data_IF_339975489972
#
_entry.id   IF_339975489972
#
_cell.length_a   1.000
_cell.length_b   1.000
_cell.length_c   1.000
_cell.angle_alpha   90.00
_cell.angle_beta   90.00
_cell.angle_gamma   90.00
#
_symmetry.space_group_name_H-M   'P 1'
#
loop_
_entity.id
_entity.type
_entity.pdbx_description
1 polymer ?
#
# COMPACT_ATOMS: atom_id res chain seq x y z
N UNK A 1 -22.65 8.73 -4.02
CA UNK A 1 -21.19 8.69 -5.28
C UNK A 1 -20.47 9.48 -4.15
N UNK A 2 -19.18 8.30 -4.80
CA UNK A 2 -17.95 8.19 -4.61
C UNK A 2 -17.05 9.00 -5.87
N UNK A 3 -16.17 10.03 -5.61
CA UNK A 3 -15.10 9.92 -6.77
C UNK A 3 -13.88 9.46 -5.96
N UNK A 4 -12.84 9.10 -6.64
CA UNK A 4 -11.66 8.70 -6.27
C UNK A 4 -10.68 8.78 -7.23
N UNK A 5 -9.34 9.52 -6.86
CA UNK A 5 -8.13 9.81 -7.72
C UNK A 5 -6.71 9.22 -7.49
N UNK A 6 -6.10 8.25 -7.91
CA UNK A 6 -4.89 7.66 -7.33
C UNK A 6 -3.88 8.98 -8.10
N UNK A 7 -3.10 8.93 -7.36
CA UNK A 7 -1.63 9.37 -7.48
C UNK A 7 -0.31 8.84 -7.07
N UNK A 8 0.18 8.61 -7.83
CA UNK A 8 0.73 7.44 -7.98
C UNK A 8 2.95 8.11 -8.46
N UNK A 9 2.55 9.23 -8.78
CA UNK A 9 3.92 10.33 -9.25
C UNK A 9 4.58 10.71 -8.10
N UNK A 10 4.09 10.94 -6.87
CA UNK A 10 4.53 10.96 -5.76
C UNK A 10 5.36 10.23 -5.18
N UNK A 11 6.36 10.53 -3.99
CA UNK A 11 7.41 9.49 -3.07
C UNK A 11 6.08 8.43 -2.53
N UNK A 12 5.21 8.76 -2.59
CA UNK A 12 4.03 7.33 -1.91
C UNK A 12 2.86 7.53 -2.48
N UNK A 13 2.63 6.44 -3.20
CA UNK A 13 1.67 6.42 -3.85
C UNK A 13 0.08 6.58 -3.06
N UNK A 14 -1.21 7.73 -3.40
CA UNK A 14 -2.25 7.71 -2.29
C UNK A 14 -3.59 8.19 -3.35
N UNK A 15 -4.55 7.74 -2.62
CA UNK A 15 -5.71 8.20 -2.97
C UNK A 15 -6.86 9.37 -2.52
N UNK A 16 -6.99 10.38 -3.19
CA UNK A 16 -8.10 11.14 -2.48
C UNK A 16 -9.37 10.57 -2.89
N UNK A 17 -10.10 10.44 -2.09
CA UNK A 17 -11.72 9.84 -2.56
C UNK A 17 -12.40 11.11 -1.48
N UNK A 18 -13.20 11.29 -2.39
CA UNK A 18 -14.41 12.66 -2.29
C UNK A 18 -15.70 11.82 -2.35
N UNK A 19 -16.46 11.99 -1.04
CA UNK A 19 -17.66 11.03 -0.76
C UNK A 19 -18.94 11.88 -0.32
N UNK A 20 -19.58 11.94 -1.17
CA UNK A 20 -21.28 12.43 -0.98
C UNK A 20 -21.72 12.45 0.42
N UNK A 21 -22.00 12.99 1.53
CA UNK A 21 -22.42 12.48 2.77
C UNK A 21 -23.81 12.74 2.23
N UNK A 22 -24.61 11.61 1.69
CA UNK A 22 -26.02 11.49 2.05
C UNK A 22 -26.40 10.76 3.31
N UNK A 23 -27.55 11.17 4.11
CA UNK A 23 -28.19 10.67 5.02
C UNK A 23 -29.74 10.61 4.73
N UNK A 24 -30.61 9.39 5.17
CA UNK A 24 -31.96 9.61 5.44
C UNK A 24 -32.29 9.70 7.11
N UNK A 25 -33.44 10.59 6.85
CA UNK A 25 -34.05 10.60 7.72
C UNK A 25 -33.80 11.95 8.99
N UNK A 26 -34.22 11.93 10.26
CA UNK A 26 -34.03 13.28 11.25
C UNK A 26 -32.73 13.33 11.29
N UNK A 27 -32.28 14.84 11.61
CA UNK A 27 -30.98 15.39 12.33
C UNK A 27 -30.96 14.81 13.77
N UNK A 28 -29.46 14.09 13.57
CA UNK A 28 -28.83 13.46 15.05
C UNK A 28 -29.37 14.56 16.13
N UNK A 29 -29.03 15.67 15.62
CA UNK A 29 -29.44 16.72 17.18
C UNK A 29 -30.57 17.53 17.10
N UNK A 30 -31.79 16.98 15.71
CA UNK A 30 -32.92 17.60 15.87
C UNK A 30 -33.54 17.28 16.88
N UNK A 31 -33.49 16.06 18.20
CA UNK A 31 -34.01 16.12 19.39
C UNK A 31 -33.28 17.06 21.11
N UNK A 32 -32.15 17.13 20.65
CA UNK A 32 -31.53 17.85 21.80
C UNK A 32 -31.98 19.64 21.33
N UNK A 33 -31.96 20.07 19.75
CA UNK A 33 -32.45 21.47 19.39
C UNK A 33 -33.86 21.62 20.04
N UNK A 34 -34.71 20.40 19.64
CA UNK A 34 -36.02 20.62 20.37
C UNK A 34 -36.15 21.30 21.67
N UNK A 35 -35.44 20.63 22.81
CA UNK A 35 -35.86 20.55 23.99
C UNK A 35 -35.43 21.66 24.09
N UNK A 36 -34.08 22.76 23.66
CA UNK A 36 -33.65 24.15 23.96
C UNK A 36 -34.17 24.86 23.43
N UNK A 37 -35.84 24.82 22.78
CA UNK A 37 -36.90 25.63 22.78
C UNK A 37 -37.11 26.51 21.50
N UNK A 38 -36.45 25.72 20.33
CA UNK A 38 -36.06 26.43 18.95
C UNK A 38 -37.65 26.41 18.24
N UNK A 39 -38.20 27.09 18.25
CA UNK A 39 -39.23 26.88 17.26
C UNK A 39 -39.07 26.11 15.21
N UNK A 40 -40.02 25.20 15.49
CA UNK A 40 -38.85 24.43 14.37
C UNK A 40 -40.38 24.64 13.04
N UNK A 41 -39.95 24.51 11.72
CA UNK A 41 -40.58 24.42 10.62
C UNK A 41 -41.02 22.43 10.22
N UNK A 42 -42.22 22.47 10.26
CA UNK A 42 -42.73 21.19 9.73
C UNK A 42 -42.07 20.78 8.39
N UNK A 43 -41.20 19.55 8.70
CA UNK A 43 -40.35 19.12 7.78
C UNK A 43 -40.82 17.60 7.51
N UNK A 44 -40.80 17.54 5.81
CA UNK A 44 -41.20 15.99 5.71
C UNK A 44 -40.56 15.22 6.68
N UNK A 45 -40.93 13.86 6.93
CA UNK A 45 -40.71 12.28 7.45
C UNK A 45 -39.84 12.02 6.31
N UNK A 46 -38.86 11.01 6.48
CA UNK A 46 -37.81 10.64 5.05
C UNK A 46 -36.90 11.43 3.77
N UNK A 47 -36.88 12.68 4.09
CA UNK A 47 -36.45 13.53 3.38
C UNK A 47 -34.49 13.11 3.25
N UNK A 48 -34.07 12.97 1.90
CA UNK A 48 -32.63 12.63 2.01
C UNK A 48 -32.44 13.99 1.99
N UNK A 49 -31.15 13.99 2.52
CA UNK A 49 -30.44 15.41 3.37
C UNK A 49 -28.70 14.86 2.96
N UNK A 50 -27.92 15.80 2.88
CA UNK A 50 -26.47 15.81 2.89
C UNK A 50 -25.98 16.48 4.42
N UNK A 51 -25.70 15.66 5.01
CA UNK A 51 -25.10 15.56 6.51
C UNK A 51 -23.94 15.19 6.79
N UNK A 52 -22.59 15.26 6.56
CA UNK A 52 -21.57 15.07 7.10
C UNK A 52 -21.33 14.60 8.35
N UNK A 53 -21.59 15.26 9.44
CA UNK A 53 -21.58 15.57 11.03
C UNK A 53 -22.75 13.96 11.36
N UNK A 54 -23.28 13.50 10.50
CA UNK A 54 -24.12 12.09 10.61
C UNK A 54 -23.24 10.90 10.11
N UNK A 55 -22.37 11.13 9.47
CA UNK A 55 -21.58 9.73 8.49
C UNK A 55 -20.16 10.60 9.62
N UNK A 56 -19.50 10.91 9.70
CA UNK A 56 -18.18 11.25 10.29
C UNK A 56 -18.27 11.89 11.82
N UNK A 57 -18.64 11.20 12.69
CA UNK A 57 -18.59 10.81 14.35
C UNK A 57 -17.67 10.31 14.60
N UNK A 58 -17.49 10.42 15.80
CA UNK A 58 -16.00 10.10 16.28
C UNK A 58 -15.86 8.53 16.34
N UNK A 59 -17.25 8.25 17.20
CA UNK A 59 -17.58 6.55 16.91
C UNK A 59 -17.39 5.65 15.25
N UNK A 60 -18.21 6.24 14.65
CA UNK A 60 -18.04 5.95 12.97
C UNK A 60 -16.71 6.00 13.06
N UNK A 61 -15.78 7.07 12.96
CA UNK A 61 -14.25 7.06 12.47
C UNK A 61 -13.16 6.00 12.61
N UNK A 62 -13.54 5.57 14.28
CA UNK A 62 -13.05 4.73 14.70
C UNK A 62 -13.31 3.35 14.32
N UNK A 63 -14.45 3.35 14.09
CA UNK A 63 -15.01 2.29 13.02
C UNK A 63 -14.51 1.98 11.90
N UNK A 64 -14.59 2.76 11.11
CA UNK A 64 -14.10 2.62 9.39
C UNK A 64 -12.32 2.70 9.63
N UNK A 65 -11.65 2.92 10.59
CA UNK A 65 -10.43 2.32 10.78
C UNK A 65 -10.13 1.22 10.88
N UNK A 66 -10.77 0.48 11.78
CA UNK A 66 -10.95 -0.98 12.11
C UNK A 66 -11.30 -1.73 10.82
N UNK A 67 -12.58 -1.57 10.40
CA UNK A 67 -12.97 -1.94 9.21
C UNK A 67 -12.38 -2.00 7.86
N UNK A 68 -11.58 -1.18 7.71
CA UNK A 68 -10.61 -0.68 6.42
C UNK A 68 -9.45 -1.41 6.70
N UNK A 69 -9.18 -1.90 8.14
CA UNK A 69 -7.93 -2.74 8.47
C UNK A 69 -7.84 -4.08 8.31
N UNK A 70 -9.62 -4.26 8.39
CA UNK A 70 -10.22 -5.52 8.25
C UNK A 70 -9.63 -6.01 6.94
N UNK A 71 -10.33 -5.10 5.91
CA UNK A 71 -10.11 -4.90 4.41
C UNK A 71 -9.35 -4.90 3.78
N UNK A 72 -7.96 -4.34 4.70
CA UNK A 72 -6.41 -4.45 4.05
C UNK A 72 -5.47 -6.01 4.40
N UNK A 73 -6.24 -6.46 5.39
CA UNK A 73 -5.23 -7.06 6.00
C UNK A 73 -4.46 -8.41 5.21
N UNK A 74 -5.11 -8.80 3.42
CA UNK A 74 -4.49 -9.39 2.63
C UNK A 74 -3.09 -8.80 2.37
N UNK A 75 -3.35 -7.94 1.88
CA UNK A 75 -2.50 -6.62 1.26
C UNK A 75 -1.06 -6.24 2.15
N UNK A 76 -1.24 -7.09 3.76
CA UNK A 76 0.04 -6.62 4.92
C UNK A 76 -0.67 -5.37 5.49
N UNK A 77 -1.20 -4.74 5.33
CA UNK A 77 -1.59 -3.45 6.43
C UNK A 77 -2.33 -3.47 7.55
N UNK A 78 -2.32 -3.07 8.50
CA UNK A 78 -2.41 -3.41 9.92
C UNK A 78 -3.10 -2.10 10.18
N UNK A 79 -4.01 -1.80 11.67
CA UNK A 79 -5.00 -0.97 11.95
C UNK A 79 -3.12 -0.32 12.61
N UNK A 80 -3.97 1.13 12.84
CA UNK A 80 -2.95 1.78 13.48
C UNK A 80 -3.74 1.94 14.93
N UNK A 81 -2.50 2.48 15.74
CA UNK A 81 -2.88 2.80 17.49
C UNK A 81 -3.83 3.16 17.60
N UNK A 82 -5.11 2.34 18.40
CA UNK A 82 -6.20 3.11 18.65
C UNK A 82 -6.34 3.89 19.81
N UNK A 83 -6.73 5.16 19.90
CA UNK A 83 -6.67 6.02 20.87
C UNK A 83 -5.51 7.06 20.77
N UNK A 84 -4.85 6.95 19.37
CA UNK A 84 -3.62 7.41 19.16
C UNK A 84 -3.73 9.62 19.23
N UNK A 85 -2.79 9.92 20.01
CA UNK A 85 -2.40 10.97 20.72
C UNK A 85 -1.96 11.89 19.39
N UNK A 86 -1.79 11.15 18.17
CA UNK A 86 -1.11 11.89 16.91
C UNK A 86 -1.59 13.11 16.78
N UNK A 87 -1.34 14.43 16.36
CA UNK A 87 -2.18 15.05 15.96
C UNK A 87 -1.68 15.34 14.31
N UNK A 88 -2.92 15.52 13.26
CA UNK A 88 -2.64 15.78 12.07
C UNK A 88 -1.99 16.78 11.78
N UNK A 89 -0.51 16.55 10.72
CA UNK A 89 0.11 17.98 10.33
C UNK A 89 -0.13 17.81 9.31
N UNK A 90 0.16 19.43 8.07
CA UNK A 90 0.29 19.22 6.72
C UNK A 90 1.44 19.11 6.44
N UNK A 91 1.15 18.87 5.20
CA UNK A 91 2.28 18.36 4.16
C UNK A 91 4.09 19.19 4.41
N UNK A 92 3.49 20.16 4.16
CA UNK A 92 4.56 21.53 4.32
C UNK A 92 5.29 21.60 6.02
N UNK A 93 4.36 21.17 6.84
CA UNK A 93 4.76 21.26 7.99
C UNK A 93 6.07 20.07 8.16
N UNK A 94 5.18 18.80 8.06
CA UNK A 94 5.73 17.63 7.96
C UNK A 94 7.07 17.80 7.48
N UNK A 95 7.58 17.96 6.07
CA UNK A 95 8.48 18.03 5.56
C UNK A 95 9.34 19.59 5.97
N UNK A 96 9.10 20.19 6.81
CA UNK A 96 9.83 21.29 7.55
C UNK A 96 10.44 20.66 9.03
N UNK A 97 9.48 20.02 9.25
CA UNK A 97 9.79 18.88 10.85
C UNK A 97 11.25 18.05 9.95
N UNK A 98 10.97 17.20 9.25
CA UNK A 98 11.80 16.32 8.92
C UNK A 98 13.18 16.84 8.10
N UNK A 99 13.27 17.81 7.70
CA UNK A 99 14.06 18.38 7.11
C UNK A 99 15.47 19.28 8.73
N UNK A 100 14.62 19.62 9.41
CA UNK A 100 15.03 20.43 10.91
C UNK A 100 15.58 19.06 11.74
N UNK A 101 14.99 17.84 12.24
CA UNK A 101 15.30 16.66 12.29
C UNK A 101 16.47 16.34 11.70
N UNK A 102 16.71 16.17 10.48
CA UNK A 102 17.86 15.25 9.66
C UNK A 102 19.02 16.26 9.54
N UNK A 103 19.08 17.63 9.73
CA UNK A 103 20.10 18.71 10.23
C UNK A 103 20.12 18.43 11.72
N UNK A 104 19.76 18.37 12.48
CA UNK A 104 19.89 17.93 13.87
C UNK A 104 20.75 16.62 14.27
N UNK A 105 20.26 15.94 13.11
CA UNK A 105 21.38 14.42 13.80
C UNK A 105 22.38 14.61 13.18
N UNK A 106 22.61 15.37 11.74
CA UNK A 106 23.82 15.05 10.88
C UNK A 106 24.82 16.10 11.95
N UNK A 107 24.32 17.06 13.00
CA UNK A 107 25.36 18.24 13.38
C UNK A 107 25.97 16.63 14.92
N UNK A 108 24.63 16.53 15.54
CA UNK A 108 24.49 15.69 16.40
C UNK A 108 26.02 14.24 15.89
N UNK A 109 25.69 13.84 14.72
CA UNK A 109 26.83 12.93 13.83
C UNK A 109 28.31 13.40 14.20
N UNK A 110 28.58 14.53 13.58
CA UNK A 110 29.75 15.17 13.35
C UNK A 110 30.26 15.34 15.08
N UNK A 111 29.75 16.42 15.46
CA UNK A 111 29.92 15.93 17.24
C UNK A 111 30.29 14.48 17.54
N UNK A 112 29.79 13.77 17.31
CA UNK A 112 29.75 12.51 18.26
C UNK A 112 31.50 12.00 17.12
N UNK A 113 31.99 11.85 15.94
CA UNK A 113 32.90 12.03 15.11
C UNK A 113 34.05 12.89 16.06
N UNK A 114 33.99 14.18 16.03
CA UNK A 114 35.26 14.97 16.89
C UNK A 114 35.01 14.55 18.12
N UNK A 115 34.29 13.88 19.37
CA UNK A 115 35.11 13.61 20.31
C UNK A 115 35.78 12.36 20.00
N UNK A 116 34.84 11.43 18.75
CA UNK A 116 35.90 9.96 18.71
C UNK A 116 37.68 10.04 18.79
N UNK A 117 37.33 11.23 17.86
CA UNK A 117 38.77 11.47 17.39
C UNK A 117 39.68 11.96 18.08
N UNK A 118 38.93 12.76 19.38
CA UNK A 118 39.20 13.39 20.50
C UNK A 118 40.41 12.14 21.27
N UNK A 119 39.28 11.41 21.54
CA UNK A 119 39.25 10.29 22.00
C UNK A 119 40.69 9.14 21.57
N UNK A 120 40.36 8.89 20.52
CA UNK A 120 41.51 8.11 19.63
C UNK A 120 42.86 8.90 20.07
N UNK A 121 42.86 10.08 19.49
CA UNK A 121 43.70 11.26 19.90
C UNK A 121 44.67 10.92 21.21
N UNK A 122 43.74 10.92 22.27
CA UNK A 122 44.32 10.90 23.83
C UNK A 122 44.69 9.44 24.00
N UNK A 123 44.00 8.25 23.47
CA UNK A 123 44.62 7.22 23.59
C UNK A 123 45.88 6.99 23.27
N UNK A 124 45.74 7.06 21.81
CA UNK A 124 47.22 7.48 21.17
C UNK A 124 48.47 8.23 21.56
N UNK A 125 48.18 8.88 22.68
CA UNK A 125 49.01 9.72 23.28
C UNK A 125 49.21 8.91 24.61
N UNK A 126 48.43 8.56 25.41
CA UNK A 126 48.43 7.35 26.54
C UNK A 126 49.29 5.55 25.55
N UNK A 127 49.20 5.26 24.73
CA UNK A 127 49.70 4.14 24.19
C UNK A 127 51.48 4.74 23.83
N UNK A 128 51.31 5.80 23.29
CA UNK A 128 52.81 5.99 23.13
C UNK A 128 53.31 6.16 24.68
N UNK A 129 53.05 6.78 25.36
CA UNK A 129 53.62 7.01 26.74
C UNK A 129 53.46 5.55 27.64
N UNK A 130 52.43 4.70 27.33
CA UNK A 130 52.87 3.30 27.64
C UNK A 130 53.90 2.50 26.98
N UNK A 131 54.27 2.58 25.98
CA UNK A 131 55.07 1.99 24.99
C UNK A 131 56.50 2.84 25.28
N UNK A 132 56.70 4.22 25.80
CA UNK A 132 58.01 4.50 26.07
C UNK A 132 58.32 4.17 27.87
N UNK A 133 57.20 3.62 28.64
CA UNK A 133 57.17 2.77 29.62
C UNK A 133 57.27 1.34 29.54
N UNK A 134 57.45 0.59 28.29
CA UNK A 134 57.19 -0.80 28.20
C UNK A 134 58.54 -0.81 27.74
N UNK A 135 59.34 0.14 26.95
CA UNK A 135 61.12 0.28 27.06
C UNK A 135 61.80 -0.36 28.14
N UNK A 136 61.13 0.38 29.13
CA UNK A 136 61.68 0.17 30.42
C UNK A 136 60.70 -1.05 30.73
N UNK A 137 61.14 -2.26 30.49
CA UNK A 137 60.75 -3.92 30.54
C UNK A 137 59.72 -4.23 31.60
N UNK A 138 58.34 -4.73 30.98
CA UNK A 138 57.49 -5.26 31.72
C UNK A 138 57.25 -6.55 31.02
N UNK A 139 57.59 -7.40 32.01
CA UNK A 139 56.55 -8.97 31.11
C UNK A 139 54.86 -9.16 31.00
N UNK A 140 54.71 -8.59 30.95
CA UNK A 140 52.85 -8.36 31.35
C UNK A 140 52.49 -7.42 29.91
N UNK A 141 53.36 -6.91 28.89
CA UNK A 141 53.10 -5.49 27.79
C UNK A 141 53.90 -6.62 26.71
N UNK A 142 54.41 -7.51 26.81
CA UNK A 142 54.51 -8.81 25.84
C UNK A 142 53.34 -9.56 25.54
N UNK A 143 53.14 -10.16 26.63
CA UNK A 143 51.42 -10.49 26.65
C UNK A 143 50.26 -10.15 25.53
N UNK A 144 50.21 -9.02 26.40
CA UNK A 144 49.17 -8.20 25.93
C UNK A 144 49.82 -7.95 24.12
N UNK A 145 50.59 -7.87 23.58
CA UNK A 145 51.00 -7.23 22.12
C UNK A 145 50.93 -9.01 21.82
N UNK A 146 51.05 -9.82 22.13
CA UNK A 146 50.82 -11.17 21.36
C UNK A 146 49.04 -11.58 21.53
N UNK A 147 48.37 -10.65 22.23
CA UNK A 147 47.19 -11.02 22.16
C UNK A 147 46.61 -9.84 21.53
N UNK A 148 46.74 -8.90 21.38
CA UNK A 148 46.86 -7.98 19.99
C UNK A 148 46.66 -8.30 18.60
N UNK A 149 47.65 -9.03 18.60
CA UNK A 149 48.26 -9.34 17.11
C UNK A 149 47.29 -11.00 16.77
N UNK A 150 46.80 -11.61 17.72
CA UNK A 150 45.88 -12.42 17.50
C UNK A 150 44.77 -11.99 17.49
N UNK A 151 44.30 -10.87 18.08
CA UNK A 151 42.90 -10.00 17.61
C UNK A 151 42.96 -9.65 16.16
N UNK A 152 44.10 -8.93 15.72
CA UNK A 152 44.17 -8.50 14.42
C UNK A 152 44.33 -9.92 13.31
N UNK A 153 44.53 -10.89 13.84
CA UNK A 153 44.56 -11.62 12.81
C UNK A 153 43.15 -12.66 12.36
N UNK A 154 42.55 -12.40 13.80
CA UNK A 154 40.73 -12.82 13.75
C UNK A 154 40.04 -12.01 13.32
N UNK A 155 40.06 -10.05 13.17
CA UNK A 155 39.83 -9.92 12.61
C UNK A 155 39.76 -9.64 10.80
N UNK A 156 41.23 -9.61 10.62
CA UNK A 156 41.57 -9.97 9.03
C UNK A 156 40.90 -11.09 8.59
N UNK A 157 40.80 -12.37 9.34
CA UNK A 157 40.18 -13.26 8.98
C UNK A 157 38.77 -13.36 8.93
N UNK A 158 38.18 -12.37 9.91
CA UNK A 158 36.77 -11.99 9.39
C UNK A 158 36.16 -11.38 8.28
N UNK A 159 36.96 -10.41 8.24
CA UNK A 159 37.02 -9.30 7.00
C UNK A 159 37.12 -10.24 5.61
N UNK A 160 38.15 -11.37 5.83
CA UNK A 160 38.24 -11.94 4.42
C UNK A 160 36.83 -12.59 4.12
N UNK A 161 36.32 -13.21 5.09
CA UNK A 161 34.66 -14.07 5.17
C UNK A 161 33.44 -12.92 4.65
N UNK A 162 33.63 -11.54 5.47
CA UNK A 162 32.90 -10.54 4.98
C UNK A 162 33.03 -10.36 3.71
N UNK A 163 34.24 -10.07 3.05
CA UNK A 163 33.88 -10.02 1.85
C UNK A 163 34.05 -11.32 0.97
N UNK A 164 34.54 -12.03 1.00
CA UNK A 164 33.36 -13.89 0.23
C UNK A 164 31.96 -13.47 0.45
N UNK A 165 31.35 -13.23 1.12
CA UNK A 165 29.86 -13.40 1.63
C UNK A 165 29.08 -12.08 0.64
N UNK A 166 30.09 -10.89 0.95
CA UNK A 166 29.57 -9.80 0.04
C UNK A 166 29.42 -10.32 -1.73
N UNK A 167 31.16 -11.12 -1.92
CA UNK A 167 31.23 -11.13 -3.90
C UNK A 167 29.69 -11.91 -3.69
N UNK A 168 29.88 -13.27 -3.26
CA UNK A 168 28.74 -13.90 -3.40
C UNK A 168 27.14 -13.35 -3.91
N UNK A 169 26.69 -12.61 -2.56
CA UNK A 169 25.46 -12.19 -2.68
C UNK A 169 25.51 -10.85 -4.22
N UNK A 170 27.22 -9.99 -4.37
CA UNK A 170 26.84 -9.34 -5.73
C UNK A 170 26.56 -10.57 -6.63
N UNK A 171 26.76 -11.51 -6.92
CA UNK A 171 26.38 -12.09 -8.28
C UNK A 171 25.46 -12.65 -8.31
N UNK A 172 24.12 -13.28 -6.91
CA UNK A 172 22.93 -13.20 -6.93
C UNK A 172 22.28 -11.54 -7.52
N UNK A 173 22.33 -10.97 -7.21
CA UNK A 173 22.19 -9.65 -7.49
C UNK A 173 21.81 -9.41 -8.50
N UNK A 174 22.97 -9.50 -9.39
CA UNK A 174 23.58 -9.38 -10.98
C UNK A 174 22.72 -10.31 -11.35
N UNK A 175 22.54 -11.75 -11.37
CA UNK A 175 21.65 -12.72 -11.87
C UNK A 175 20.59 -12.37 -11.58
N UNK A 176 19.33 -11.98 -10.44
CA UNK A 176 18.08 -11.26 -10.29
C UNK A 176 18.01 -9.96 -11.16
N UNK A 177 18.73 -9.28 -10.95
CA UNK A 177 18.28 -7.90 -12.25
C UNK A 177 18.60 -8.18 -13.78
N UNK A 178 18.88 -9.55 -13.97
CA UNK A 178 18.85 -9.77 -15.07
C UNK A 178 17.55 -10.81 -15.58
N UNK A 179 17.18 -11.51 -14.57
CA UNK A 179 16.12 -11.86 -14.86
C UNK A 179 14.90 -11.15 -14.66
N UNK A 180 14.90 -9.79 -13.81
CA UNK A 180 13.81 -8.96 -13.72
C UNK A 180 14.01 -7.93 -14.92
N UNK A 181 14.81 -7.68 -15.52
CA UNK A 181 15.14 -7.30 -16.96
C UNK A 181 14.23 -8.18 -18.15
N UNK A 182 14.45 -9.16 -18.44
CA UNK A 182 14.08 -9.89 -19.50
C UNK A 182 12.35 -10.47 -19.04
N UNK A 183 12.17 -10.52 -17.48
CA UNK A 183 10.78 -10.44 -17.14
C UNK A 183 10.24 -8.85 -17.63
N UNK A 184 11.06 -8.25 -17.39
CA UNK A 184 10.16 -6.45 -17.82
C UNK A 184 9.94 -6.32 -19.07
N UNK A 185 10.52 -6.99 -20.30
CA UNK A 185 10.41 -7.14 -21.72
C UNK A 185 9.36 -7.79 -22.15
N UNK A 186 9.06 -8.93 -21.56
CA UNK A 186 7.95 -9.58 -21.75
C UNK A 186 6.79 -9.09 -21.19
N UNK A 187 6.94 -8.47 -19.84
CA UNK A 187 5.54 -7.48 -19.70
C UNK A 187 5.31 -6.48 -20.91
N UNK A 188 6.40 -5.84 -20.98
CA UNK A 188 6.53 -4.85 -22.02
C UNK A 188 5.82 -5.43 -23.66
N UNK A 189 5.74 -6.39 -24.49
CA UNK A 189 5.53 -7.01 -25.11
C UNK A 189 4.12 -7.18 -25.09
N UNK A 190 3.81 -8.25 -23.83
CA UNK A 190 2.78 -8.27 -23.37
C UNK A 190 1.61 -7.11 -23.22
N UNK A 191 1.83 -5.96 -22.75
CA UNK A 191 1.33 -4.62 -22.80
C UNK A 191 1.17 -4.35 -24.37
N UNK A 192 1.60 -4.20 -25.34
CA UNK A 192 1.44 -4.39 -27.07
C UNK A 192 0.53 -5.19 -27.01
N UNK A 193 0.74 -5.80 -27.07
CA UNK A 193 -0.43 -7.29 -27.26
C UNK A 193 -1.91 -6.63 -26.79
N UNK A 194 -2.09 -6.61 -25.73
CA UNK A 194 -3.51 -5.72 -25.09
C UNK A 194 -3.58 -4.49 -25.37
N UNK A 195 -2.58 -3.70 -25.91
CA UNK A 195 -3.09 -2.85 -26.20
C UNK A 195 -3.82 -2.55 -27.59
N UNK A 196 -3.32 -3.45 -28.59
CA UNK A 196 -3.53 -3.72 -30.09
C UNK A 196 -5.02 -4.25 -29.76
N UNK A 197 -5.45 -5.50 -29.23
CA UNK A 197 -6.70 -5.84 -28.63
C UNK A 197 -7.89 -5.08 -27.87
N UNK A 198 -7.60 -3.89 -27.22
CA UNK A 198 -7.93 -3.07 -26.84
C UNK A 198 -8.14 -2.25 -27.90
N UNK A 199 -7.47 -1.57 -28.47
CA UNK A 199 -7.90 -0.91 -30.08
C UNK A 199 -8.85 -1.64 -30.84
N UNK A 200 -8.79 -2.85 -31.02
CA UNK A 200 -9.74 -3.37 -31.97
C UNK A 200 -11.37 -3.93 -31.31
N UNK A 201 -11.14 -4.15 -29.65
CA UNK A 201 -12.41 -4.19 -29.54
C UNK A 201 -12.92 -2.49 -29.04
N UNK A 202 -12.46 -1.15 -28.79
CA UNK A 202 -12.83 0.05 -29.30
C UNK A 202 -13.00 0.06 -30.64
N UNK A 203 -13.17 -0.60 -31.62
CA UNK A 203 -13.28 -0.35 -32.80
C UNK A 203 -14.86 -1.05 -33.53
N UNK A 204 -14.64 -2.71 -32.65
CA UNK A 204 -16.09 -3.73 -33.00
C UNK A 204 -17.15 -3.10 -32.49
N UNK A 205 -16.69 -2.17 -30.84
CA UNK A 205 -17.95 -1.49 -30.22
C UNK A 205 -18.14 0.01 -31.01
N UNK A 206 -17.54 0.38 -31.81
CA UNK A 206 -17.98 1.79 -32.62
C UNK A 206 -19.20 1.10 -33.74
N UNK A 207 -18.23 0.39 -34.36
CA UNK A 207 -18.76 -0.05 -35.76
C UNK A 207 -19.83 -1.14 -35.55
N UNK A 208 -19.42 -2.18 -35.07
CA UNK A 208 -20.49 -3.51 -35.11
C UNK A 208 -20.81 -3.93 -33.44
N UNK A 209 -21.94 -2.87 -32.87
CA UNK A 209 -22.50 -2.67 -31.34
C UNK A 209 -23.53 -4.03 -31.28
N UNK A 210 -24.04 -4.76 -32.16
CA UNK A 210 -24.97 -6.34 -32.05
C UNK A 210 -23.84 -7.37 -31.55
N UNK A 211 -22.61 -7.35 -32.39
CA UNK A 211 -21.70 -7.94 -32.20
C UNK A 211 -20.88 -8.25 -31.38
N UNK A 212 -20.40 -6.71 -30.45
CA UNK A 212 -19.86 -6.73 -29.32
C UNK A 212 -21.13 -7.27 -27.95
N UNK A 213 -22.22 -6.86 -28.21
CA UNK A 213 -23.40 -7.63 -27.35
C UNK A 213 -23.33 -9.09 -27.12
N UNK A 214 -23.21 -9.70 -28.17
CA UNK A 214 -22.64 -11.49 -28.61
C UNK A 214 -20.98 -11.83 -27.53
N UNK A 215 -19.96 -10.73 -27.82
CA UNK A 215 -18.72 -10.93 -26.92
C UNK A 215 -18.94 -11.34 -25.27
N UNK A 216 -19.73 -9.92 -24.95
CA UNK A 216 -20.01 -10.35 -23.42
C UNK A 216 -20.44 -11.38 -23.29
N UNK A 217 -21.89 -11.91 -23.90
CA UNK A 217 -23.08 -13.47 -23.69
C UNK A 217 -21.32 -14.29 -23.19
N UNK A 218 -20.69 -14.65 -23.86
CA UNK A 218 -19.73 -15.60 -23.41
C UNK A 218 -18.93 -15.33 -22.19
N UNK A 219 -18.46 -13.87 -21.32
CA UNK A 219 -18.19 -13.64 -20.25
C UNK A 219 -19.54 -13.84 -19.47
N UNK A 220 -20.53 -13.90 -19.76
CA UNK A 220 -21.66 -13.95 -18.74
C UNK A 220 -21.95 -15.47 -18.48
N UNK A 221 -21.93 -15.90 -19.15
CA UNK A 221 -21.46 -17.47 -19.59
C UNK A 221 -20.70 -18.43 -18.69
N UNK A 222 -19.23 -17.95 -18.61
CA UNK A 222 -18.08 -18.36 -17.76
C UNK A 222 -18.46 -17.86 -16.12
N UNK A 223 -18.74 -16.48 -16.07
CA UNK A 223 -19.49 -16.24 -14.47
C UNK A 223 -20.59 -17.22 -14.30
N UNK A 224 -21.32 -17.97 -14.89
CA UNK A 224 -22.54 -18.61 -14.43
C UNK A 224 -22.24 -20.31 -14.43
N UNK A 225 -20.80 -20.09 -14.45
CA UNK A 225 -20.44 -21.94 -14.16
C UNK A 225 -20.23 -22.24 -15.41
N UNK A 226 -20.72 -21.84 -16.56
CA UNK A 226 -20.34 -22.33 -17.77
C UNK A 226 -18.76 -21.98 -18.43
N UNK A 227 -17.66 -23.04 -18.66
CA UNK A 227 -16.49 -22.97 -19.24
C UNK A 227 -16.77 -23.48 -20.43
N UNK A 228 -15.69 -22.94 -20.76
CA UNK A 228 -15.96 -23.46 -22.84
C UNK A 228 -15.58 -24.71 -23.22
N UNK A 229 -14.92 -25.87 -21.90
CA UNK A 229 -15.21 -26.96 -22.60
C UNK A 229 -16.68 -27.82 -22.23
N UNK A 230 -17.77 -26.70 -21.30
CA UNK A 230 -18.74 -27.76 -21.23
C UNK A 230 -19.52 -26.94 -22.10
N UNK A 231 -19.63 -26.08 -23.00
CA UNK A 231 -20.44 -25.75 -23.51
C UNK A 231 -19.93 -26.31 -25.13
N UNK A 232 -18.64 -26.71 -25.05
CA UNK A 232 -18.66 -27.47 -26.50
C UNK A 232 -19.59 -28.52 -26.59
N UNK A 233 -19.47 -29.59 -24.98
CA UNK A 233 -20.47 -30.82 -24.83
C UNK A 233 -21.33 -30.28 -24.85
N UNK A 234 -22.45 -29.44 -24.12
CA UNK A 234 -23.60 -28.95 -24.44
C UNK A 234 -24.22 -29.04 -26.19
N UNK A 235 -22.96 -28.55 -26.96
CA UNK A 235 -23.71 -28.66 -28.54
C UNK A 235 -23.28 -29.47 -29.42
N UNK A 236 -22.35 -30.55 -28.53
CA UNK A 236 -21.85 -31.49 -29.18
C UNK A 236 -22.49 -33.06 -29.14
N UNK A 237 -22.46 -33.00 -27.66
CA UNK A 237 -23.48 -34.30 -26.91
C UNK A 237 -24.72 -33.98 -26.43
N UNK A 238 -25.23 -33.19 -26.65
CA UNK A 238 -26.63 -32.29 -26.33
C UNK A 238 -26.79 -32.56 -24.73
N UNK A 239 -25.58 -32.96 -23.91
CA UNK A 239 -25.85 -32.67 -21.94
C UNK A 239 -26.43 -31.25 -21.42
N UNK A 240 -27.61 -31.96 -20.94
CA UNK A 240 -28.05 -30.70 -20.51
C UNK A 240 -27.63 -30.22 -18.77
N UNK A 241 -26.36 -29.11 -19.14
CA UNK A 241 -25.88 -28.53 -17.54
C UNK A 241 -26.48 -27.74 -17.22
N UNK A 242 -26.72 -27.42 -15.54
CA UNK A 242 -27.51 -26.43 -14.74
C UNK A 242 -26.10 -25.68 -14.41
N UNK A 243 -26.46 -24.16 -14.74
CA UNK A 243 -25.15 -23.17 -14.01
C UNK A 243 -26.15 -22.71 -13.01
N UNK A 244 -25.42 -22.22 -12.14
CA UNK A 244 -25.69 -21.16 -11.11
C UNK A 244 -24.84 -19.79 -11.61
N UNK A 245 -26.51 -18.62 -11.42
CA UNK A 245 -26.19 -17.59 -11.18
C UNK A 245 -26.26 -16.49 -10.48
N UNK A 246 -25.48 -15.96 -10.11
CA UNK A 246 -25.82 -14.51 -8.74
C UNK A 246 -26.05 -13.39 -9.44
N UNK A 247 -27.42 -12.85 -9.84
CA UNK A 247 -27.24 -11.77 -10.92
C UNK A 247 -27.56 -10.54 -10.53
N UNK A 248 -25.71 -10.38 -10.28
CA UNK A 248 -25.13 -8.74 -9.94
C UNK A 248 -26.09 -7.81 -11.46
N UNK A 249 -26.95 -7.04 -10.98
CA UNK A 249 -27.27 -6.29 -11.90
C UNK A 249 -26.29 -4.70 -11.47
N UNK A 250 -25.39 -4.92 -11.95
CA UNK A 250 -24.23 -3.96 -12.31
C UNK A 250 -25.22 -2.58 -12.96
N UNK A 251 -25.68 -1.68 -12.86
CA UNK A 251 -26.98 -0.81 -13.62
C UNK A 251 -26.11 0.37 -14.34
N UNK A 252 -25.61 0.13 -15.77
CA UNK A 252 -25.60 1.35 -16.42
C UNK A 252 -26.91 1.41 -16.96
N UNK A 253 -27.10 3.02 -16.19
CA UNK A 253 -28.15 3.91 -17.51
C UNK A 253 -29.68 3.98 -16.37
N UNK A 254 -29.88 4.83 -15.82
CA UNK A 254 -31.18 5.09 -15.20
C UNK A 254 -32.34 6.24 -16.25
N UNK A 255 -32.78 5.02 -16.90
CA UNK A 255 -34.05 5.58 -17.74
C UNK A 255 -34.92 4.40 -17.98
N UNK A 256 -35.32 3.81 -17.49
CA UNK A 256 -36.43 2.61 -17.89
C UNK A 256 -36.45 1.44 -16.74
N UNK A 257 -37.16 2.06 -15.53
CA UNK A 257 -38.40 1.46 -14.51
C UNK A 257 -39.80 1.56 -14.53
N UNK A 258 -39.85 1.01 -15.35
CA UNK A 258 -41.43 0.84 -16.01
C UNK A 258 -41.82 0.23 -16.57
N UNK A 259 -42.51 -0.92 -16.04
CA UNK A 259 -43.44 -2.20 -16.22
C UNK A 259 -42.53 -3.22 -16.89
N UNK A 260 -42.78 -4.43 -15.95
CA UNK A 260 -43.32 -5.57 -16.08
C UNK A 260 -43.82 -6.50 -15.07
N UNK A 261 -45.51 -6.53 -14.53
CA UNK A 261 -45.75 -7.35 -13.55
C UNK A 261 -45.91 -8.16 -14.70
N UNK A 262 -46.06 -9.70 -13.73
CA UNK A 262 -46.73 -10.67 -14.43
C UNK A 262 -45.96 -11.71 -15.90
N UNK A 263 -45.74 -12.61 -15.27
CA UNK A 263 -46.06 -13.80 -16.35
C UNK A 263 -45.80 -15.12 -15.37
N UNK A 264 -46.02 -15.64 -14.13
CA UNK A 264 -45.49 -17.39 -13.80
C UNK A 264 -46.94 -18.07 -14.22
N UNK A 265 -46.50 -18.76 -15.31
CA UNK A 265 -47.66 -20.32 -14.84
C UNK A 265 -47.10 -21.50 -14.47
#
# INVERSE_FOLDING_TARGET
MVAATLHADEETPHIHATVVPIVTGERRKAKQEAENGKRKYKTKKNKIRLCADDLLTPKKLEEYQTSYAEQMRPFGLSRGVQGSEAKHRTNMEYYKELLKETKQKQLEEEELIQKVIELEKQAGKLRVKGTLYSLFGNSELDKAEQRIEELEQEVKRQQHLSVKEKAEIRKEVILLQDTIRDKDKTISEQHREIKVYEEERRFIKRFFHSFYLLLNIRQMLRKMGFDDDMVVKMHKDQETVRGTATAFWECTNETSRRKMRNYAL
#
